data_IF_587692163641
#
_entry.id   IF_587692163641
#
_cell.length_a   1.000
_cell.length_b   1.000
_cell.length_c   1.000
_cell.angle_alpha   90.00
_cell.angle_beta   90.00
_cell.angle_gamma   90.00
#
_symmetry.space_group_name_H-M   'P 1'
#
loop_
_entity.id
_entity.type
_entity.pdbx_description
1 polymer ?
#
# COMPACT_ATOMS: atom_id res chain seq x y z
N UNK A 1 26.80 17.70 -1.01
CA UNK A 1 27.73 16.42 -0.63
C UNK A 1 28.22 16.29 0.65
N UNK A 2 28.37 15.42 1.45
CA UNK A 2 28.70 15.10 2.76
C UNK A 2 29.30 14.12 3.12
N UNK A 3 30.71 14.36 4.14
CA UNK A 3 31.34 13.24 4.53
C UNK A 3 31.18 12.80 5.83
N UNK A 4 31.77 11.45 6.24
CA UNK A 4 31.13 10.93 7.42
C UNK A 4 32.33 11.59 8.45
N UNK A 5 33.24 12.17 8.04
CA UNK A 5 34.11 12.65 9.00
C UNK A 5 35.22 13.98 8.43
N UNK A 6 35.63 14.83 8.64
CA UNK A 6 36.84 15.59 8.33
C UNK A 6 38.19 15.25 7.97
N UNK A 7 38.44 14.00 8.60
CA UNK A 7 39.30 13.09 8.34
C UNK A 7 39.09 11.92 7.60
N UNK A 8 38.13 11.40 6.83
CA UNK A 8 37.67 10.79 5.67
C UNK A 8 37.52 11.91 4.91
N UNK A 9 37.24 13.27 4.56
CA UNK A 9 37.02 14.48 3.88
C UNK A 9 38.83 14.90 3.18
N UNK A 10 39.68 13.78 3.85
CA UNK A 10 41.15 14.88 3.98
C UNK A 10 41.35 16.00 4.12
N UNK A 11 40.75 16.60 5.12
CA UNK A 11 40.59 17.75 5.39
C UNK A 11 41.96 18.24 6.48
N UNK A 12 42.76 19.13 5.97
CA UNK A 12 44.33 19.11 7.29
C UNK A 12 44.02 20.60 7.83
N UNK A 13 43.01 21.76 7.76
CA UNK A 13 42.92 22.83 8.43
C UNK A 13 41.90 23.11 9.50
N UNK A 14 41.63 23.75 10.53
CA UNK A 14 40.55 23.68 11.45
C UNK A 14 40.81 25.00 12.49
N UNK A 15 39.84 25.77 12.01
CA UNK A 15 39.21 27.00 12.29
C UNK A 15 38.17 26.78 13.89
N UNK A 16 38.35 27.64 14.58
CA UNK A 16 37.35 27.25 15.49
C UNK A 16 37.13 28.70 16.15
N UNK A 17 35.52 28.76 15.81
CA UNK A 17 35.08 30.09 15.82
C UNK A 17 34.19 30.03 17.54
N UNK A 18 34.15 30.92 18.22
CA UNK A 18 33.41 30.76 19.39
C UNK A 18 32.54 31.83 19.29
N UNK A 19 31.10 31.86 19.52
CA UNK A 19 30.15 32.56 19.45
C UNK A 19 29.83 33.16 20.79
N UNK A 20 29.87 34.14 21.01
CA UNK A 20 30.15 34.63 22.17
C UNK A 20 28.28 34.32 22.76
N UNK A 21 27.78 33.55 23.75
CA UNK A 21 26.48 33.37 23.98
C UNK A 21 26.03 31.86 23.91
N UNK A 22 26.98 30.86 23.29
CA UNK A 22 26.48 29.88 22.90
C UNK A 22 27.65 28.87 23.35
N UNK A 23 27.14 27.61 24.02
CA UNK A 23 28.02 26.82 24.59
C UNK A 23 28.71 25.78 23.74
N UNK A 24 28.59 25.88 22.39
CA UNK A 24 28.83 25.30 21.13
C UNK A 24 29.64 25.94 20.37
N UNK A 25 31.29 25.28 19.96
CA UNK A 25 32.19 26.00 18.87
C UNK A 25 31.84 25.59 17.55
N UNK A 26 32.02 26.02 16.80
CA UNK A 26 32.11 25.89 15.43
C UNK A 26 32.91 25.98 14.89
N UNK A 27 33.44 24.66 14.30
CA UNK A 27 34.41 23.85 13.61
C UNK A 27 34.21 23.97 12.04
N UNK A 28 35.07 25.03 11.34
CA UNK A 28 35.33 25.24 9.97
C UNK A 28 36.67 24.46 9.16
N UNK A 29 36.37 23.80 8.35
CA UNK A 29 37.42 22.38 8.14
C UNK A 29 37.96 23.26 7.09
N UNK A 30 38.86 23.40 6.37
CA UNK A 30 39.49 23.83 5.09
C UNK A 30 40.80 22.90 4.23
N UNK A 31 41.19 23.16 3.38
CA UNK A 31 41.78 22.37 2.61
C UNK A 31 41.81 20.91 2.66
N UNK A 32 40.22 20.18 2.11
CA UNK A 32 40.31 19.12 1.95
C UNK A 32 40.58 18.25 0.49
N UNK A 33 41.21 17.00 0.67
CA UNK A 33 41.69 16.12 -0.04
C UNK A 33 40.14 15.89 -1.54
N UNK A 34 39.42 15.28 -0.39
CA UNK A 34 38.22 14.88 -1.37
C UNK A 34 37.19 16.08 -1.95
N UNK A 35 37.68 17.21 -1.63
CA UNK A 35 36.59 17.94 -1.96
C UNK A 35 36.82 18.65 -3.71
N UNK A 36 37.71 18.65 -4.30
CA UNK A 36 38.41 19.07 -5.61
C UNK A 36 38.97 17.56 -6.53
N UNK A 37 38.61 16.86 -7.31
CA UNK A 37 38.95 17.13 -8.74
C UNK A 37 38.04 17.90 -10.44
N UNK A 38 37.42 18.36 -9.41
CA UNK A 38 36.00 19.40 -10.73
C UNK A 38 36.31 20.68 -10.73
N UNK A 39 37.21 21.72 -10.08
CA UNK A 39 37.56 23.14 -9.82
C UNK A 39 38.97 23.74 -9.09
N UNK A 40 39.78 23.79 -10.45
CA UNK A 40 40.89 24.49 -9.95
C UNK A 40 40.91 26.03 -9.07
N UNK A 41 39.99 26.28 -8.40
CA UNK A 41 39.84 27.14 -7.33
C UNK A 41 40.03 26.78 -5.68
N UNK A 42 40.81 25.88 -5.37
CA UNK A 42 40.76 25.65 -4.09
C UNK A 42 41.06 26.85 -2.83
N UNK A 43 41.00 28.02 -3.17
CA UNK A 43 41.28 29.15 -1.92
C UNK A 43 39.81 29.61 -1.52
N UNK A 44 38.94 28.91 -0.69
CA UNK A 44 37.83 29.61 0.13
C UNK A 44 36.37 29.11 0.46
N UNK A 45 36.50 27.24 0.47
CA UNK A 45 35.55 26.84 0.82
C UNK A 45 36.19 26.00 1.74
N UNK A 46 35.27 26.33 2.90
CA UNK A 46 35.12 25.65 4.62
C UNK A 46 33.93 24.78 4.81
N UNK A 47 34.23 23.56 5.01
CA UNK A 47 33.33 22.36 5.44
C UNK A 47 32.99 22.73 6.67
N UNK A 48 31.97 22.66 7.40
CA UNK A 48 31.20 23.10 8.55
C UNK A 48 30.87 21.63 9.10
N UNK A 49 31.38 21.17 10.53
CA UNK A 49 31.01 20.17 11.33
C UNK A 49 29.29 20.20 11.68
N UNK A 50 28.78 19.15 10.73
CA UNK A 50 27.43 18.98 10.86
C UNK A 50 26.25 18.51 10.06
N UNK A 51 25.29 18.04 9.91
CA UNK A 51 24.26 17.66 9.48
C UNK A 51 24.22 18.49 8.59
N UNK A 52 24.17 18.28 7.27
CA UNK A 52 23.13 19.20 6.20
C UNK A 52 21.82 19.84 6.53
N UNK A 53 22.14 20.75 6.27
CA UNK A 53 20.02 21.14 6.40
C UNK A 53 19.92 20.99 4.88
N UNK A 54 18.57 20.11 5.61
CA UNK A 54 18.06 19.57 4.38
C UNK A 54 16.38 19.99 4.49
N UNK A 55 15.85 20.47 3.38
CA UNK A 55 14.85 21.45 2.99
C UNK A 55 13.58 20.12 3.06
N UNK A 56 13.11 20.15 4.15
CA UNK A 56 12.12 18.59 4.73
C UNK A 56 11.13 18.99 4.25
N UNK A 57 11.18 19.60 2.85
CA UNK A 57 9.32 20.01 2.44
C UNK A 57 8.84 18.68 1.81
N UNK A 58 9.15 17.71 2.03
CA UNK A 58 8.88 16.47 1.08
C UNK A 58 8.13 15.81 2.26
N UNK A 59 8.67 15.81 3.85
CA UNK A 59 8.00 15.18 4.85
C UNK A 59 6.27 15.53 5.10
N UNK A 60 5.69 17.20 5.01
CA UNK A 60 4.58 17.52 5.50
C UNK A 60 3.58 16.55 4.48
N UNK A 61 3.95 16.38 2.77
CA UNK A 61 3.02 15.80 1.89
C UNK A 61 3.16 14.43 2.21
N UNK A 62 4.47 13.93 2.72
CA UNK A 62 4.32 12.07 3.27
C UNK A 62 3.24 12.56 3.95
N UNK A 63 3.07 12.88 5.22
CA UNK A 63 2.60 12.66 6.31
C UNK A 63 0.75 12.60 6.22
N UNK A 64 0.38 13.95 5.48
CA UNK A 64 -0.93 14.09 5.19
C UNK A 64 -0.98 13.17 4.28
N UNK A 65 -0.32 12.69 2.63
CA UNK A 65 -1.13 11.55 1.90
C UNK A 65 -1.28 10.09 3.22
N UNK A 66 -0.51 10.05 3.61
CA UNK A 66 -0.58 8.78 5.00
C UNK A 66 -1.71 8.65 5.70
N UNK A 67 -1.96 9.89 5.94
CA UNK A 67 -2.93 10.26 6.70
C UNK A 67 -4.30 9.92 5.70
N UNK A 68 -4.40 10.81 4.68
CA UNK A 68 -5.20 10.42 3.77
C UNK A 68 -5.91 8.66 3.14
N UNK A 69 -4.58 8.03 3.27
CA UNK A 69 -4.64 6.57 2.68
C UNK A 69 -5.15 5.95 3.98
N UNK A 70 -4.91 6.13 4.91
CA UNK A 70 -5.05 5.67 6.29
C UNK A 70 -6.82 5.58 6.84
N UNK A 71 -7.31 6.98 6.18
CA UNK A 71 -8.15 7.38 6.30
C UNK A 71 -9.27 6.45 5.56
N UNK A 72 -9.06 6.73 4.23
CA UNK A 72 -9.94 5.61 3.60
C UNK A 72 -9.84 4.55 3.40
N UNK A 73 -8.72 3.62 4.05
CA UNK A 73 -8.93 2.57 4.85
C UNK A 73 -9.70 2.03 5.42
N UNK A 74 -9.68 2.95 6.80
CA UNK A 74 -10.98 2.86 7.78
C UNK A 74 -12.22 2.82 7.41
N UNK A 75 -11.98 4.03 6.44
CA UNK A 75 -13.91 4.30 6.09
C UNK A 75 -13.86 2.96 5.14
N UNK A 76 -13.24 2.15 4.22
CA UNK A 76 -13.82 1.08 3.88
C UNK A 76 -14.12 -0.42 4.29
N UNK A 77 -12.95 -0.43 5.58
CA UNK A 77 -13.01 -1.66 6.33
C UNK A 77 -14.27 -1.30 7.02
N UNK A 78 -15.15 -0.56 7.46
CA UNK A 78 -16.16 -0.49 8.41
C UNK A 78 -17.34 -1.09 8.00
N UNK A 79 -18.32 -0.35 6.56
CA UNK A 79 -18.98 -0.80 5.90
C UNK A 79 -18.53 -2.62 5.52
N UNK A 80 -17.57 -2.95 4.70
CA UNK A 80 -17.04 -4.17 4.73
C UNK A 80 -17.54 -5.31 6.18
N UNK A 81 -17.21 -4.97 7.41
CA UNK A 81 -17.88 -5.47 8.25
C UNK A 81 -19.17 -5.19 9.05
N UNK A 82 -20.13 -4.31 8.26
CA UNK A 82 -21.17 -4.28 8.67
C UNK A 82 -21.94 -5.19 7.50
N UNK A 83 -21.77 -5.06 6.70
CA UNK A 83 -22.22 -6.33 5.25
C UNK A 83 -22.41 -7.50 6.14
N UNK A 84 -20.94 -7.82 6.75
CA UNK A 84 -20.65 -8.93 6.88
C UNK A 84 -21.48 -9.68 8.18
N UNK A 85 -21.49 -8.87 9.33
CA UNK A 85 -22.53 -8.96 10.30
C UNK A 85 -24.09 -8.73 10.06
N UNK A 86 -24.10 -8.51 8.97
CA UNK A 86 -25.40 -8.36 8.59
C UNK A 86 -25.79 -9.59 7.45
N UNK A 87 -25.57 -10.12 6.70
CA UNK A 87 -25.36 -11.57 5.92
C UNK A 87 -25.69 -12.68 6.55
N UNK A 88 -25.13 -12.73 7.69
CA UNK A 88 -25.21 -14.30 8.45
C UNK A 88 -26.56 -14.44 9.05
N UNK A 89 -27.09 -15.23 9.38
CA UNK A 89 -28.43 -15.62 10.13
C UNK A 89 -27.99 -16.51 11.36
N UNK A 90 -27.21 -16.86 11.87
CA UNK A 90 -26.55 -17.29 13.35
C UNK A 90 -25.64 -16.68 13.96
N UNK A 91 -26.07 -16.02 15.27
CA UNK A 91 -25.79 -14.80 15.75
C UNK A 91 -24.02 -15.22 16.98
N UNK A 92 -23.99 -16.74 16.90
CA UNK A 92 -23.20 -17.16 18.19
C UNK A 92 -21.80 -17.26 16.96
N UNK A 93 -22.05 -17.85 15.77
CA UNK A 93 -20.56 -18.39 14.89
C UNK A 93 -20.14 -17.39 13.70
N UNK A 94 -20.57 -15.83 14.12
CA UNK A 94 -20.45 -15.09 13.29
C UNK A 94 -18.87 -14.31 13.72
N UNK A 95 -18.62 -14.03 14.35
CA UNK A 95 -17.46 -13.30 15.54
C UNK A 95 -16.40 -14.43 15.12
N UNK A 96 -16.14 -15.39 15.58
CA UNK A 96 -15.26 -16.65 15.36
C UNK A 96 -14.79 -16.84 13.93
N UNK A 97 -15.88 -17.28 13.25
CA UNK A 97 -15.19 -17.11 11.79
C UNK A 97 -14.36 -15.48 10.86
N UNK A 98 -14.96 -14.77 10.91
CA UNK A 98 -14.47 -13.53 10.51
C UNK A 98 -13.41 -13.34 11.54
N UNK A 99 -13.09 -13.70 12.91
CA UNK A 99 -12.13 -13.51 13.58
C UNK A 99 -11.17 -14.23 13.00
N UNK A 100 -11.22 -15.36 12.47
CA UNK A 100 -10.02 -16.26 12.60
C UNK A 100 -9.36 -16.05 10.52
N UNK A 101 -10.91 -15.32 9.51
CA UNK A 101 -10.30 -15.06 8.45
C UNK A 101 -9.31 -13.55 8.40
N UNK A 102 -9.35 -12.83 9.58
CA UNK A 102 -8.85 -11.44 9.87
C UNK A 102 -7.56 -12.02 10.35
N UNK A 103 -7.61 -13.15 11.32
CA UNK A 103 -6.14 -13.21 11.87
C UNK A 103 -5.35 -14.03 10.87
N UNK A 104 -5.46 -14.98 9.88
CA UNK A 104 -5.20 -15.88 9.29
C UNK A 104 -4.57 -15.18 7.72
N UNK A 105 -5.23 -14.03 7.78
CA UNK A 105 -4.85 -12.78 6.62
C UNK A 105 -3.99 -11.95 6.74
N UNK A 106 -4.06 -11.73 7.97
CA UNK A 106 -3.29 -10.83 8.87
C UNK A 106 -1.66 -11.30 9.30
N UNK A 107 -1.66 -12.71 9.69
CA UNK A 107 -0.60 -13.08 10.08
C UNK A 107 0.38 -13.35 8.70
N UNK A 108 -0.46 -13.95 7.43
CA UNK A 108 0.16 -13.59 5.95
C UNK A 108 0.98 -12.66 5.45
N UNK A 109 0.13 -11.38 5.89
CA UNK A 109 0.59 -10.11 5.42
C UNK A 109 1.86 -9.78 6.45
N UNK A 110 1.85 -9.89 7.85
CA UNK A 110 2.83 -9.57 8.76
C UNK A 110 3.82 -9.91 8.65
N UNK A 111 4.34 -11.87 8.72
CA UNK A 111 4.97 -12.30 8.57
C UNK A 111 6.09 -11.83 7.29
N UNK A 112 5.74 -11.28 6.15
CA UNK A 112 6.68 -11.26 4.72
C UNK A 112 7.02 -9.27 5.19
N UNK A 113 6.04 -8.28 6.11
CA UNK A 113 6.03 -6.90 6.41
C UNK A 113 8.07 -6.72 6.51
N UNK A 114 7.91 -7.46 7.84
CA UNK A 114 9.27 -7.06 8.59
C UNK A 114 9.99 -7.87 7.44
N UNK A 115 10.40 -8.40 6.62
CA UNK A 115 11.18 -9.20 5.98
C UNK A 115 11.63 -7.98 4.81
N UNK A 116 10.41 -8.08 4.05
CA UNK A 116 10.02 -7.03 3.09
C UNK A 116 10.85 -5.57 3.43
N UNK A 117 10.48 -4.74 5.13
CA UNK A 117 10.69 -3.89 5.36
C UNK A 117 12.27 -3.69 5.33
N UNK A 118 12.80 -4.77 6.27
CA UNK A 118 14.47 -4.97 6.49
C UNK A 118 15.37 -4.81 4.86
N UNK A 119 14.67 -5.68 4.11
CA UNK A 119 15.32 -5.74 2.45
C UNK A 119 15.29 -3.93 1.88
N UNK A 120 13.97 -3.66 2.39
CA UNK A 120 13.97 -2.11 1.77
C UNK A 120 14.71 -0.94 2.15
N UNK A 121 14.96 -1.43 3.78
CA UNK A 121 15.74 -0.34 4.66
C UNK A 121 17.05 -1.11 3.78
N UNK A 122 17.49 -2.00 4.21
CA UNK A 122 19.42 -2.66 2.91
C UNK A 122 19.79 -1.95 1.77
N UNK A 123 18.99 -1.85 1.03
CA UNK A 123 18.32 -1.66 -0.09
C UNK A 123 18.89 0.23 -0.15
N UNK A 124 18.06 0.45 0.30
CA UNK A 124 18.48 2.23 0.68
C UNK A 124 19.39 2.70 1.61
N UNK A 125 20.28 2.03 1.68
CA UNK A 125 21.94 2.00 2.26
C UNK A 125 22.75 2.38 1.23
N UNK A 126 23.18 3.77 1.36
CA UNK A 126 24.11 4.95 0.63
C UNK A 126 25.41 4.52 1.37
N UNK A 127 25.67 3.89 2.37
CA UNK A 127 26.51 4.37 3.27
C UNK A 127 26.53 3.41 4.33
N UNK A 128 27.34 1.96 4.09
CA UNK A 128 27.83 0.48 5.25
C UNK A 128 28.54 1.24 6.17
N UNK A 129 28.57 1.32 7.26
CA UNK A 129 29.73 1.25 8.27
C UNK A 129 30.46 -0.20 8.03
N UNK A 130 31.92 0.28 7.86
CA UNK A 130 33.41 -0.73 7.82
C UNK A 130 32.87 -1.66 9.35
N UNK A 131 33.20 -2.62 9.11
CA UNK A 131 33.09 -3.75 10.36
C UNK A 131 34.85 -4.02 10.43
N UNK A 132 35.93 -3.77 11.08
CA UNK A 132 36.80 -4.47 11.34
C UNK A 132 36.67 -6.01 11.17
N UNK A 133 35.86 -6.86 11.91
CA UNK A 133 35.64 -8.07 11.72
C UNK A 133 35.03 -8.86 10.79
N UNK A 134 36.72 -9.48 10.05
CA UNK A 134 36.29 -10.51 8.76
C UNK A 134 35.34 -9.83 7.26
N UNK A 135 35.40 -8.94 7.33
CA UNK A 135 34.84 -8.23 6.02
C UNK A 135 32.83 -8.17 5.76
N UNK A 136 32.30 -8.82 7.12
CA UNK A 136 30.84 -8.18 7.50
C UNK A 136 30.29 -7.07 7.50
N UNK A 137 29.46 -6.73 6.63
CA UNK A 137 28.38 -5.89 6.73
C UNK A 137 28.01 -5.02 7.84
N UNK A 138 28.56 -4.00 8.14
CA UNK A 138 27.73 -3.80 9.81
C UNK A 138 26.34 -3.19 9.37
N UNK A 139 26.22 -2.14 10.11
CA UNK A 139 24.46 -1.30 10.43
C UNK A 139 24.93 -0.24 9.20
N UNK A 140 23.59 0.48 8.45
CA UNK A 140 23.77 1.45 7.81
C UNK A 140 23.61 2.42 8.27
N UNK A 141 24.92 3.31 7.72
CA UNK A 141 24.44 4.82 8.06
C UNK A 141 23.79 5.84 7.86
N UNK A 142 23.99 5.72 6.50
CA UNK A 142 23.27 6.76 5.49
C UNK A 142 22.20 6.76 4.31
N UNK A 143 21.02 6.49 4.76
CA UNK A 143 19.74 6.02 4.01
C UNK A 143 19.43 7.31 3.07
N UNK A 144 18.87 6.67 1.98
CA UNK A 144 18.35 7.61 0.83
C UNK A 144 16.71 7.83 1.06
N UNK A 145 16.78 9.08 1.71
CA UNK A 145 15.61 9.75 1.88
C UNK A 145 14.63 9.84 0.97
N UNK A 146 15.26 10.20 -0.24
CA UNK A 146 14.63 10.66 -1.68
C UNK A 146 13.82 9.61 -2.06
N UNK A 147 14.33 8.33 -2.36
CA UNK A 147 13.58 7.29 -2.56
C UNK A 147 13.02 6.37 -1.66
N UNK A 148 13.18 6.82 -0.47
CA UNK A 148 12.19 5.68 0.28
C UNK A 148 10.71 5.89 0.65
N UNK A 149 10.50 7.14 0.47
CA UNK A 149 8.86 7.41 0.43
C UNK A 149 8.56 6.67 -1.16
N UNK A 150 8.71 6.94 -2.40
CA UNK A 150 8.74 6.39 -3.82
C UNK A 150 8.15 5.08 -3.27
N UNK A 151 9.19 3.80 -3.19
CA UNK A 151 9.61 2.80 -3.03
C UNK A 151 8.38 2.34 -2.64
N UNK A 152 8.62 3.23 -1.23
CA UNK A 152 7.07 2.17 -0.05
C UNK A 152 5.82 2.60 -0.80
N UNK A 153 5.60 3.57 -1.22
CA UNK A 153 4.35 4.34 -1.89
C UNK A 153 3.89 3.57 -2.75
N UNK A 154 4.54 3.21 -4.15
CA UNK A 154 5.00 2.24 -4.87
C UNK A 154 4.41 0.95 -4.30
N UNK A 155 4.67 0.66 -3.89
CA UNK A 155 4.47 -0.96 -3.29
C UNK A 155 2.87 -1.13 -2.73
N UNK A 156 3.00 -0.25 -1.14
CA UNK A 156 1.72 0.18 -0.66
C UNK A 156 0.27 -0.04 -1.52
N UNK A 157 0.44 1.01 -2.59
CA UNK A 157 -0.38 1.29 -3.90
C UNK A 157 -0.89 -0.27 -4.68
N UNK A 158 0.37 -0.65 -4.82
CA UNK A 158 0.53 -2.32 -5.71
C UNK A 158 0.03 -3.09 -4.87
N UNK A 159 0.23 -3.53 -3.63
CA UNK A 159 -0.78 -4.58 -2.76
C UNK A 159 -2.12 -4.07 -2.47
N UNK A 160 -1.96 -2.77 -2.68
CA UNK A 160 -3.93 -2.29 -2.55
C UNK A 160 -4.54 -2.75 -4.04
N UNK A 161 -4.31 -2.22 -5.24
CA UNK A 161 -4.47 -2.76 -6.42
C UNK A 161 -4.73 -4.18 -6.72
N UNK A 162 -3.52 -4.80 -6.18
CA UNK A 162 -3.94 -6.44 -5.62
C UNK A 162 -4.98 -6.89 -5.22
N UNK A 163 -5.27 -6.29 -4.40
CA UNK A 163 -6.41 -6.45 -3.26
C UNK A 163 -7.66 -6.28 -3.63
N UNK A 164 -7.90 -4.70 -4.49
CA UNK A 164 -9.05 -4.04 -5.43
C UNK A 164 -9.24 -5.49 -6.50
N UNK A 165 -8.02 -6.10 -7.35
CA UNK A 165 -8.35 -6.89 -8.41
C UNK A 165 -8.79 -8.48 -7.89
N UNK A 166 -8.24 -8.71 -6.35
CA UNK A 166 -8.86 -9.73 -6.29
C UNK A 166 -10.10 -9.55 -5.60
N UNK A 167 -10.92 -8.85 -4.84
CA UNK A 167 -12.15 -8.50 -4.46
C UNK A 167 -13.05 -8.22 -5.45
N UNK A 168 -12.59 -7.92 -7.26
CA UNK A 168 -13.28 -7.42 -8.22
C UNK A 168 -13.65 -8.92 -8.99
N UNK A 169 -12.34 -9.65 -8.72
CA UNK A 169 -12.97 -11.43 -9.53
C UNK A 169 -13.69 -11.79 -8.67
N UNK A 170 -13.40 -12.31 -7.15
CA UNK A 170 -15.24 -12.68 -6.29
C UNK A 170 -16.00 -12.25 -6.59
N UNK A 171 -16.39 -10.28 -6.91
CA UNK A 171 -17.37 -10.00 -7.50
C UNK A 171 -17.94 -10.68 -8.54
N UNK A 172 -17.19 -10.48 -9.24
CA UNK A 172 -17.50 -11.34 -10.94
C UNK A 172 -17.72 -12.45 -10.68
N UNK A 173 -17.29 -13.15 -10.18
CA UNK A 173 -17.45 -14.51 -9.82
C UNK A 173 -19.18 -14.97 -9.12
N UNK A 174 -19.53 -14.36 -8.15
CA UNK A 174 -20.31 -14.21 -7.38
C UNK A 174 -21.45 -13.79 -8.89
N UNK A 175 -21.22 -12.78 -9.23
CA UNK A 175 -22.14 -12.23 -9.87
C UNK A 175 -22.41 -13.12 -11.35
N UNK A 176 -21.51 -14.08 -12.43
CA UNK A 176 -21.55 -15.11 -12.83
C UNK A 176 -22.86 -15.93 -12.53
N UNK A 177 -21.98 -16.63 -10.96
CA UNK A 177 -23.05 -17.53 -10.69
C UNK A 177 -24.71 -16.99 -10.31
N UNK A 178 -24.78 -16.03 -9.93
CA UNK A 178 -26.33 -15.41 -9.74
C UNK A 178 -26.97 -15.47 -10.77
N UNK A 179 -26.17 -15.04 -12.04
CA UNK A 179 -26.91 -15.20 -13.51
C UNK A 179 -26.93 -16.32 -13.97
N UNK A 180 -25.93 -17.51 -13.61
CA UNK A 180 -26.37 -18.90 -13.97
C UNK A 180 -27.72 -19.08 -13.46
N UNK A 181 -27.38 -19.37 -11.90
CA UNK A 181 -28.79 -19.59 -11.31
C UNK A 181 -29.96 -19.33 -11.44
N UNK A 182 -30.29 -18.07 -11.61
CA UNK A 182 -31.37 -17.14 -12.43
C UNK A 182 -31.68 -17.84 -14.12
N UNK A 183 -31.08 -18.12 -14.96
CA UNK A 183 -31.10 -18.72 -16.19
C UNK A 183 -31.41 -20.48 -15.92
N UNK A 184 -30.87 -20.82 -14.96
CA UNK A 184 -30.95 -22.14 -14.58
C UNK A 184 -32.82 -22.41 -14.03
N UNK A 185 -33.53 -21.14 -13.17
CA UNK A 185 -34.44 -21.11 -12.68
C UNK A 185 -35.19 -21.39 -14.09
N UNK A 186 -35.31 -20.05 -14.69
CA UNK A 186 -35.93 -19.89 -15.92
C UNK A 186 -36.35 -21.44 -16.55
N UNK A 187 -35.00 -22.10 -17.22
CA UNK A 187 -34.92 -23.36 -17.97
C UNK A 187 -35.65 -24.44 -17.05
N UNK A 188 -35.87 -24.50 -15.77
CA UNK A 188 -36.54 -25.42 -15.15
C UNK A 188 -37.91 -25.63 -14.70
N UNK A 189 -38.45 -24.36 -14.87
CA UNK A 189 -40.41 -23.95 -15.07
C UNK A 189 -40.18 -23.49 -13.32
N UNK A 190 -40.12 -22.42 -12.81
CA UNK A 190 -40.16 -21.97 -11.69
C UNK A 190 -41.30 -22.58 -10.54
N UNK A 191 -41.01 -23.28 -9.68
CA UNK A 191 -41.89 -23.65 -8.77
C UNK A 191 -41.04 -23.67 -7.55
N UNK A 192 -40.99 -23.20 -5.98
CA UNK A 192 -40.74 -22.51 -5.16
C UNK A 192 -39.51 -20.61 -5.36
N UNK A 193 -40.43 -19.91 -5.36
CA UNK A 193 -39.93 -18.99 -5.10
C UNK A 193 -40.55 -18.20 -3.20
N UNK A 194 -39.79 -18.21 -2.93
CA UNK A 194 -39.90 -17.40 -1.49
C UNK A 194 -39.51 -15.91 -1.90
N UNK A 195 -40.70 -15.09 -1.80
CA UNK A 195 -40.50 -13.61 -2.88
C UNK A 195 -39.07 -12.74 -1.83
N UNK A 196 -39.13 -13.13 -1.01
CA UNK A 196 -38.32 -11.54 0.01
C UNK A 196 -36.83 -11.97 -0.21
N UNK A 197 -35.97 -12.76 -1.03
CA UNK A 197 -34.50 -12.76 -0.94
C UNK A 197 -33.86 -11.96 -2.30
N UNK A 198 -34.75 -11.62 -3.55
CA UNK A 198 -34.50 -11.42 -5.22
C UNK A 198 -34.51 -10.62 -5.11
N UNK A 199 -35.16 -9.09 -4.45
CA UNK A 199 -35.99 -7.75 -4.78
C UNK A 199 -34.11 -6.73 -5.35
N UNK A 200 -33.21 -7.18 -4.28
CA UNK A 200 -32.35 -6.10 -4.50
C UNK A 200 -31.25 -6.35 -5.56
N UNK A 201 -31.00 -7.51 -6.42
CA UNK A 201 -30.12 -7.87 -7.53
C UNK A 201 -30.50 -7.73 -8.59
N UNK A 202 -31.91 -8.09 -9.26
CA UNK A 202 -32.47 -8.16 -10.38
C UNK A 202 -32.64 -7.47 -11.48
N UNK A 203 -32.32 -5.94 -10.85
CA UNK A 203 -32.41 -5.04 -12.43
C UNK A 203 -31.18 -5.32 -13.17
N UNK A 204 -30.17 -5.87 -13.63
CA UNK A 204 -29.48 -5.69 -14.56
C UNK A 204 -29.35 -6.94 -15.08
N UNK A 205 -30.33 -7.75 -15.54
CA UNK A 205 -29.49 -8.71 -16.23
C UNK A 205 -30.40 -8.90 -17.78
N UNK A 206 -29.87 -8.10 -18.97
CA UNK A 206 -30.20 -8.53 -20.06
C UNK A 206 -29.54 -10.04 -20.40
N UNK A 207 -29.90 -11.04 -21.00
CA UNK A 207 -29.59 -12.47 -20.91
C UNK A 207 -29.45 -12.30 -22.86
N UNK A 208 -28.92 -11.27 -23.20
CA UNK A 208 -27.99 -11.70 -24.80
C UNK A 208 -27.13 -12.85 -24.81
N UNK A 209 -27.59 -13.98 -25.32
CA UNK A 209 -26.55 -14.45 -26.26
C UNK A 209 -26.40 -15.97 -25.61
N UNK A 210 -27.08 -17.25 -25.69
CA UNK A 210 -27.02 -18.53 -25.73
C UNK A 210 -27.72 -19.06 -26.52
N UNK A 211 -27.60 -19.03 -27.76
CA UNK A 211 -27.72 -19.63 -28.74
C UNK A 211 -27.27 -21.12 -28.84
N UNK A 212 -27.76 -22.02 -28.74
CA UNK A 212 -27.18 -23.23 -28.67
C UNK A 212 -28.60 -24.33 -28.19
N UNK A 213 -29.64 -24.70 -29.27
CA UNK A 213 -30.39 -25.67 -28.95
C UNK A 213 -30.91 -26.55 -27.97
N UNK A 214 -32.51 -26.26 -27.43
CA UNK A 214 -33.14 -27.81 -27.63
C UNK A 214 -34.45 -27.04 -28.20
N UNK A 215 -35.39 -28.40 -28.66
CA UNK A 215 -36.10 -28.28 -29.62
C UNK A 215 -37.55 -28.73 -29.09
N UNK A 216 -38.29 -28.80 -29.24
CA UNK A 216 -39.52 -28.59 -29.37
C UNK A 216 -41.03 -28.40 -28.29
N UNK A 217 -41.59 -27.17 -28.86
CA UNK A 217 -43.02 -27.70 -28.82
C UNK A 217 -44.05 -27.30 -27.13
N UNK A 218 -44.53 -26.14 -26.90
CA UNK A 218 -46.09 -26.32 -26.96
C UNK A 218 -46.32 -25.30 -26.40
N UNK A 219 -47.62 -24.89 -27.20
CA UNK A 219 -48.19 -23.25 -27.22
C UNK A 219 -48.26 -22.44 -25.77
N UNK A 220 -48.05 -21.18 -25.41
CA UNK A 220 -48.12 -20.63 -24.34
C UNK A 220 -48.82 -18.94 -24.91
N UNK A 221 -50.32 -18.98 -24.76
CA UNK A 221 -50.77 -17.42 -24.95
C UNK A 221 -50.72 -16.07 -23.95
N UNK A 222 -50.48 -15.06 -23.86
CA UNK A 222 -49.79 -14.26 -23.74
C UNK A 222 -51.02 -13.95 -22.11
N UNK A 223 -50.54 -13.90 -20.71
CA UNK A 223 -51.39 -12.98 -19.81
C UNK A 223 -51.15 -11.72 -19.68
N UNK A 224 -52.22 -11.25 -19.21
CA UNK A 224 -52.82 -9.88 -19.58
C UNK A 224 -52.21 -9.04 -17.79
N UNK A 225 -51.47 -7.43 -17.79
CA UNK A 225 -51.35 -7.66 -16.45
C UNK A 225 -52.22 -6.29 -16.60
N UNK A 226 -52.89 -6.56 -15.72
CA UNK A 226 -54.24 -5.04 -15.17
C UNK A 226 -53.44 -4.68 -13.82
N UNK A 227 -52.90 -3.14 -14.07
CA UNK A 227 -52.54 -2.08 -13.20
C UNK A 227 -53.84 -2.32 -12.00
N UNK A 228 -53.01 -1.74 -11.22
CA UNK A 228 -53.92 -1.22 -10.12
C UNK A 228 -53.20 -0.05 -9.07
N UNK A 229 -53.20 1.17 -9.10
CA UNK A 229 -52.48 2.46 -8.46
C UNK A 229 -52.13 1.90 -7.06
#
# INVERSE_FOLDING_TARGET
>A
MAYLSACHAGCHVVDVTHIDGMTESVKNYSNCACLGLSSPLADGWSVVEGKCSRECNTFIPFVLLLFLVVFLICCAQNPALIITLKSVSSSSERSFALGMQYFLLRAVAFIPAPIYFGYLFDTQCILWQPSCENGKQGACWEYSIENLPYTMFGMACGLRILGFIFILLTYLSIKRDGRRKGCMQLANGGKDLDPNKMVHSVSTVSCDTMTSSVSSDNGVKPVRLETYI
#
